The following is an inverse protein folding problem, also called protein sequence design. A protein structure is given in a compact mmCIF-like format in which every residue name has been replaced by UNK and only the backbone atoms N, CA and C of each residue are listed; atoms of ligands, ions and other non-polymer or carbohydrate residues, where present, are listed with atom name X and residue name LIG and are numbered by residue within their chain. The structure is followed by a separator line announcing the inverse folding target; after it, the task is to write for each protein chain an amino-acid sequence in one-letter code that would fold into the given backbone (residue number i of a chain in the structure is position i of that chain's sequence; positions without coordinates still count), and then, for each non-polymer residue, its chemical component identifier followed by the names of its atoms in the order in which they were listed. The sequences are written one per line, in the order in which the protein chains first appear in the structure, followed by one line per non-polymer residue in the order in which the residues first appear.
data_IF_829748188311
#
_entry.id   IF_829748188311
#
_cell.length_a   1.000
_cell.length_b   1.000
_cell.length_c   1.000
_cell.angle_alpha   90.00
_cell.angle_beta   90.00
_cell.angle_gamma   90.00
#
_symmetry.space_group_name_H-M   'P 1'
#
loop_
_entity.id
_entity.type
_entity.pdbx_description
1 polymer ?
#
# COMPACT_ATOMS: atom_id res chain seq x y z
N UNK A 1 -12.53 -23.31 -1.16
CA UNK A 1 -13.94 -23.41 -0.95
C UNK A 1 -14.33 -23.73 -2.48
N UNK A 2 -14.67 -24.87 -2.90
CA UNK A 2 -14.82 -24.97 -4.58
C UNK A 2 -16.16 -24.77 -4.07
N UNK A 3 -16.95 -24.13 -5.13
CA UNK A 3 -18.47 -24.36 -5.26
C UNK A 3 -18.54 -24.48 -6.87
N UNK A 4 -18.83 -26.05 -7.62
CA UNK A 4 -18.97 -26.35 -8.71
C UNK A 4 -20.51 -25.52 -9.40
N UNK A 5 -20.82 -25.17 -10.45
CA UNK A 5 -22.19 -25.36 -10.91
C UNK A 5 -22.11 -25.67 -12.37
N UNK A 6 -22.55 -26.33 -12.62
CA UNK A 6 -22.91 -27.21 -13.65
C UNK A 6 -23.58 -26.25 -14.97
N UNK A 7 -22.91 -26.52 -16.17
CA UNK A 7 -23.38 -25.51 -17.19
C UNK A 7 -22.93 -24.34 -17.46
N UNK A 8 -22.32 -23.40 -17.01
CA UNK A 8 -21.52 -22.00 -17.43
C UNK A 8 -20.30 -22.41 -17.49
N UNK A 9 -19.46 -21.65 -18.72
CA UNK A 9 -18.14 -21.53 -19.01
C UNK A 9 -17.98 -20.04 -18.22
N UNK A 10 -17.65 -20.58 -16.64
CA UNK A 10 -17.52 -19.07 -16.03
C UNK A 10 -16.03 -19.67 -15.96
N UNK A 11 -15.40 -18.79 -17.23
CA UNK A 11 -13.77 -18.41 -17.46
C UNK A 11 -13.57 -17.20 -16.10
N UNK A 12 -13.26 -17.79 -14.94
CA UNK A 12 -12.92 -16.98 -13.87
C UNK A 12 -10.76 -16.73 -13.89
N UNK A 13 -11.06 -15.96 -15.32
CA UNK A 13 -9.82 -15.25 -15.45
C UNK A 13 -9.14 -14.84 -14.46
N UNK A 14 -9.83 -14.00 -13.28
CA UNK A 14 -8.83 -13.22 -12.44
C UNK A 14 -9.07 -13.79 -11.09
N UNK A 15 -9.68 -14.46 -10.54
CA UNK A 15 -9.55 -15.27 -8.71
C UNK A 15 -8.04 -14.94 -8.25
N UNK A 16 -6.81 -15.23 -8.81
CA UNK A 16 -6.04 -15.09 -8.38
C UNK A 16 -4.80 -13.95 -8.88
N UNK A 17 -5.71 -12.76 -9.26
CA UNK A 17 -4.81 -11.43 -9.29
C UNK A 17 -5.62 -10.62 -7.93
N UNK A 18 -4.78 -11.26 -6.67
CA UNK A 18 -4.69 -10.47 -5.49
C UNK A 18 -4.50 -9.26 -5.64
N UNK A 19 -4.81 -8.19 -5.27
CA UNK A 19 -4.69 -6.96 -5.41
C UNK A 19 -3.72 -6.90 -4.25
N UNK A 20 -2.28 -6.25 -4.74
CA UNK A 20 -1.88 -5.92 -2.85
C UNK A 20 -2.08 -5.31 -2.24
N UNK A 21 -1.94 -5.28 -0.90
CA UNK A 21 -2.61 -4.91 0.10
C UNK A 21 -1.28 -3.75 0.68
N UNK A 22 -1.79 -2.83 0.68
CA UNK A 22 -1.00 -1.54 0.99
C UNK A 22 -1.28 -1.14 2.31
N UNK A 23 -0.18 -0.98 3.67
CA UNK A 23 -0.63 -0.27 4.81
C UNK A 23 0.56 0.59 5.71
N UNK A 24 -0.10 1.31 6.29
CA UNK A 24 1.05 2.63 6.47
C UNK A 24 1.47 2.32 8.13
N UNK A 25 2.50 2.42 8.50
CA UNK A 25 3.47 2.48 10.13
C UNK A 25 3.97 4.19 10.35
N UNK A 26 3.60 4.72 11.26
CA UNK A 26 3.91 6.16 11.63
C UNK A 26 3.78 6.69 13.23
N UNK A 27 4.80 7.39 13.72
CA UNK A 27 4.96 8.28 14.83
C UNK A 27 3.54 9.34 14.51
N UNK A 28 2.87 9.23 15.53
CA UNK A 28 1.30 10.38 15.41
C UNK A 28 2.33 11.39 15.62
N UNK A 29 3.66 11.52 16.57
CA UNK A 29 3.94 12.89 16.77
C UNK A 29 5.05 13.28 15.74
N UNK A 30 5.40 12.15 15.03
CA UNK A 30 6.42 12.85 14.55
C UNK A 30 6.60 12.64 13.23
N UNK A 31 6.95 14.20 11.99
CA UNK A 31 6.76 14.41 10.69
C UNK A 31 7.81 13.82 9.86
N UNK A 32 9.15 12.75 10.35
CA UNK A 32 10.15 12.39 9.64
C UNK A 32 9.92 10.47 10.17
N UNK A 33 9.52 10.44 10.86
CA UNK A 33 9.08 8.81 11.22
C UNK A 33 7.85 8.05 10.69
N UNK A 34 7.50 7.98 9.52
CA UNK A 34 6.68 6.72 8.47
C UNK A 34 7.33 5.98 7.62
N UNK A 35 6.50 5.33 7.54
CA UNK A 35 6.47 4.47 6.28
C UNK A 35 5.33 3.67 5.80
N UNK A 36 5.62 2.57 4.58
CA UNK A 36 4.14 1.96 4.23
C UNK A 36 4.81 0.46 4.02
N UNK A 37 4.05 -0.74 4.40
CA UNK A 37 4.33 -1.69 3.61
C UNK A 37 3.33 -2.24 2.83
N UNK A 38 3.88 -3.42 1.87
CA UNK A 38 3.32 -3.47 0.72
C UNK A 38 3.45 -5.10 0.76
N UNK A 39 2.12 -5.86 1.02
CA UNK A 39 1.99 -7.40 0.66
C UNK A 39 1.25 -7.82 -0.24
N UNK A 40 2.44 -8.58 -1.58
CA UNK A 40 1.45 -9.42 -2.62
C UNK A 40 1.29 -10.33 -1.84
N UNK A 41 0.00 -11.02 -3.18
CA UNK A 41 -0.89 -11.79 -2.54
C UNK A 41 -1.08 -12.53 -1.07
N UNK A 42 -1.39 -11.29 -0.51
CA UNK A 42 -1.55 -11.10 1.08
C UNK A 42 -2.56 -12.11 1.46
N UNK A 43 -4.31 -12.63 1.13
CA UNK A 43 -4.67 -13.63 1.29
C UNK A 43 -3.58 -15.29 1.24
N UNK A 44 -3.27 -15.41 0.41
CA UNK A 44 -2.09 -16.35 0.12
C UNK A 44 -1.15 -16.45 1.81
N UNK A 45 -0.56 -14.92 1.87
CA UNK A 45 0.41 -15.16 2.68
C UNK A 45 -0.06 -14.80 4.48
N UNK A 46 -1.36 -14.35 4.27
CA UNK A 46 -2.34 -14.34 5.66
C UNK A 46 -2.69 -16.23 5.91
N UNK A 47 -3.20 -17.07 4.99
CA UNK A 47 -3.82 -18.29 4.71
C UNK A 47 -2.25 -18.78 5.84
N UNK A 48 -0.83 -18.82 5.34
CA UNK A 48 0.22 -19.65 5.81
C UNK A 48 0.88 -19.09 6.59
N UNK A 49 0.35 -17.62 7.10
CA UNK A 49 0.45 -17.36 8.65
C UNK A 49 -0.11 -17.90 9.68
N UNK A 50 1.04 -17.89 10.77
CA UNK A 50 0.42 -19.08 12.11
C UNK A 50 -0.88 -18.02 12.86
N UNK A 51 -1.81 -18.77 13.22
CA UNK A 51 -2.67 -18.32 13.81
C UNK A 51 -2.27 -17.38 15.25
N UNK A 52 -2.29 -16.00 15.09
CA UNK A 52 -1.76 -15.07 16.30
C UNK A 52 -0.68 -14.54 16.08
N UNK A 53 0.06 -14.96 14.92
CA UNK A 53 1.80 -14.67 14.73
C UNK A 53 1.59 -13.42 13.24
N UNK A 54 2.69 -13.13 13.05
CA UNK A 54 3.51 -11.84 12.04
C UNK A 54 3.22 -12.23 10.97
N UNK A 55 2.89 -11.62 10.17
CA UNK A 55 3.46 -11.63 8.80
C UNK A 55 4.93 -11.53 8.61
N UNK A 56 5.81 -12.31 8.30
CA UNK A 56 6.94 -12.13 8.26
C UNK A 56 7.58 -11.44 7.29
N UNK A 57 8.76 -10.45 7.31
CA UNK A 57 9.14 -9.18 7.02
C UNK A 57 9.75 -9.39 5.57
N UNK A 58 9.97 -10.91 5.34
CA UNK A 58 10.55 -11.47 3.78
C UNK A 58 8.90 -11.43 2.82
N UNK A 59 7.96 -11.43 3.46
CA UNK A 59 6.68 -11.21 2.89
C UNK A 59 6.26 -9.81 2.61
N UNK A 60 7.28 -8.75 3.04
CA UNK A 60 6.96 -7.38 3.24
C UNK A 60 7.53 -6.28 2.19
N UNK A 61 7.33 -5.77 1.12
CA UNK A 61 7.96 -4.39 1.04
C UNK A 61 7.51 -3.61 1.26
N UNK A 62 8.88 -2.42 1.61
CA UNK A 62 8.72 -1.12 2.67
C UNK A 62 9.63 0.05 1.89
N UNK A 63 8.81 0.78 1.98
CA UNK A 63 8.82 2.37 1.74
C UNK A 63 9.46 3.13 3.04
N UNK A 64 10.44 3.67 3.24
CA UNK A 64 10.67 4.27 4.47
C UNK A 64 11.85 4.67 4.59
N UNK A 65 12.25 6.19 5.36
CA UNK A 65 13.98 6.89 5.46
C UNK A 65 13.24 8.05 5.11
N UNK A 66 14.49 8.84 4.95
CA UNK A 66 14.51 10.25 4.51
C UNK A 66 14.40 10.68 3.48
N UNK A 67 14.57 10.02 2.13
CA UNK A 67 14.24 10.52 0.82
C UNK A 67 12.24 9.94 0.68
N UNK A 68 12.55 8.77 1.23
CA UNK A 68 10.61 8.34 0.91
C UNK A 68 9.78 10.13 1.51
N UNK A 69 9.91 10.91 2.48
CA UNK A 69 9.08 11.88 2.22
C UNK A 69 8.09 11.44 3.32
N UNK A 70 8.00 10.28 3.92
CA UNK A 70 6.82 9.67 4.82
C UNK A 70 7.64 9.72 5.87
N UNK A 71 6.43 10.66 6.83
CA UNK A 71 6.72 11.08 7.95
C UNK A 71 5.53 10.81 8.95
N UNK A 72 4.12 11.10 8.28
CA UNK A 72 3.53 10.92 9.31
C UNK A 72 2.37 10.51 8.27
N UNK A 73 2.02 9.49 7.36
CA UNK A 73 1.29 9.23 6.59
C UNK A 73 0.26 8.43 6.98
N UNK A 74 -1.22 9.22 6.74
CA UNK A 74 -2.02 9.22 7.49
C UNK A 74 -3.55 7.96 6.72
N UNK A 75 -3.40 8.27 5.27
CA UNK A 75 -3.79 7.61 4.11
C UNK A 75 -3.53 6.88 3.18
N UNK A 76 -3.77 5.74 2.80
CA UNK A 76 -3.25 5.14 1.29
C UNK A 76 -4.41 4.55 0.64
N UNK A 77 -4.20 4.55 -0.75
CA UNK A 77 -4.99 4.14 -1.68
C UNK A 77 -4.23 3.38 -2.62
N UNK A 78 -4.02 2.65 -3.44
CA UNK A 78 -3.33 1.64 -4.37
C UNK A 78 -4.42 1.82 -5.58
N UNK A 79 -3.56 1.66 -6.91
CA UNK A 79 -4.13 2.27 -8.06
C UNK A 79 -3.61 0.64 -8.80
N UNK A 80 -4.75 -0.29 -8.83
CA UNK A 80 -4.21 -1.50 -9.20
C UNK A 80 -3.90 -1.63 -11.17
N UNK A 81 -4.15 -0.26 -12.29
CA UNK A 81 -4.50 -0.32 -13.21
C UNK A 81 -3.08 0.44 -13.49
N UNK A 82 -2.79 1.43 -13.20
CA UNK A 82 -1.61 2.15 -13.64
C UNK A 82 -0.24 1.53 -12.60
N UNK A 83 -0.52 1.30 -11.34
CA UNK A 83 0.24 0.37 -10.25
C UNK A 83 0.90 1.18 -9.60
N UNK A 84 0.78 2.86 -8.95
CA UNK A 84 0.78 3.71 -8.57
C UNK A 84 -0.04 3.52 -6.94
N UNK A 85 0.97 4.39 -5.89
CA UNK A 85 0.54 3.79 -4.57
C UNK A 85 0.50 5.83 -4.23
N UNK A 86 -0.93 5.76 -3.81
CA UNK A 86 -0.75 7.18 -3.75
C UNK A 86 -1.16 7.53 -2.02
N UNK A 87 -0.31 8.33 -0.94
CA UNK A 87 -0.33 8.50 0.00
C UNK A 87 -1.05 9.80 0.87
N UNK A 88 -1.60 9.69 1.54
CA UNK A 88 -1.51 11.69 2.27
C UNK A 88 -0.82 11.54 3.55
N UNK A 89 0.36 12.34 2.89
CA UNK A 89 1.29 12.39 4.68
C UNK A 89 0.63 13.75 5.19
N UNK A 90 0.85 13.61 6.05
CA UNK A 90 -0.16 15.12 7.01
C UNK A 90 0.72 15.81 7.59
N UNK A 91 2.28 15.88 7.99
CA UNK A 91 2.94 16.40 8.91
C UNK A 91 4.35 16.62 8.00
N UNK A 92 4.80 15.80 7.35
CA UNK A 92 6.07 16.01 6.35
C UNK A 92 5.82 17.53 5.22
N UNK A 93 6.73 18.54 5.66
CA UNK A 93 6.24 19.61 4.99
C UNK A 93 4.99 20.50 4.91
N UNK A 94 4.31 20.37 6.03
CA UNK A 94 3.25 20.92 6.34
C UNK A 94 1.97 20.03 5.72
N UNK A 95 2.20 18.70 5.19
CA UNK A 95 0.69 18.40 4.67
C UNK A 95 1.49 18.06 3.23
N UNK A 96 1.11 17.29 3.07
CA UNK A 96 1.40 16.45 0.94
C UNK A 96 0.40 15.19 0.32
N UNK A 97 0.51 15.31 -0.64
CA UNK A 97 -0.29 14.15 -1.51
C UNK A 97 1.16 13.51 -1.91
N UNK A 98 1.86 12.37 -1.69
CA UNK A 98 2.74 11.62 -2.02
C UNK A 98 2.16 10.51 -3.35
N UNK A 99 3.23 10.14 -4.43
CA UNK A 99 2.67 9.29 -5.52
C UNK A 99 3.78 8.41 -5.35
N UNK A 100 4.11 7.32 -5.65
CA UNK A 100 4.82 6.07 -5.83
C UNK A 100 4.69 5.43 -6.61
N UNK A 101 5.57 5.06 -7.68
CA UNK A 101 5.24 3.60 -8.73
C UNK A 101 5.74 2.76 -7.60
N UNK A 102 5.16 1.26 -7.94
CA UNK A 102 5.19 -0.25 -7.53
C UNK A 102 6.37 -0.14 -7.00
N UNK A 103 7.31 -0.76 -6.18
CA UNK A 103 8.45 -1.03 -5.69
C UNK A 103 9.18 -2.46 -6.13
N UNK A 104 10.25 -2.29 -6.41
CA UNK A 104 10.86 -3.83 -6.65
C UNK A 104 11.33 -4.51 -5.73
N UNK A 105 11.45 -3.73 -4.33
CA UNK A 105 11.96 -4.63 -3.47
C UNK A 105 11.54 -3.05 -2.14
N UNK A 106 12.09 -3.48 -1.14
CA UNK A 106 12.36 -2.49 0.46
C UNK A 106 13.52 -1.96 0.05
N UNK A 107 13.40 -0.44 0.65
CA UNK A 107 14.66 0.90 0.45
C UNK A 107 13.57 2.36 1.01
N UNK A 108 14.77 3.53 0.49
CA UNK A 108 14.86 4.56 1.13
C UNK A 108 14.36 5.36 -0.18
N UNK A 109 12.98 4.98 -0.59
CA UNK A 109 12.43 5.32 -2.49
C UNK A 109 12.06 6.67 -2.14
N UNK A 110 12.39 7.75 -3.05
CA UNK A 110 11.62 9.18 -3.42
C UNK A 110 9.96 8.96 -4.00
N UNK A 111 9.47 9.72 -3.86
CA UNK A 111 7.88 9.71 -4.19
C UNK A 111 8.06 10.43 -5.69
N UNK A 112 7.71 9.61 -7.34
CA UNK A 112 7.97 10.10 -8.31
C UNK A 112 6.64 11.42 -8.22
N UNK A 113 5.90 12.16 -7.66
CA UNK A 113 5.31 13.35 -7.21
C UNK A 113 5.16 13.62 -5.68
N UNK A 114 5.38 14.54 -5.52
CA UNK A 114 4.78 15.20 -4.71
C UNK A 114 4.05 16.73 -4.40
N UNK A 115 2.91 16.92 -4.26
CA UNK A 115 1.93 17.77 -4.36
C UNK A 115 1.59 18.45 -2.77
N UNK A 116 1.77 19.57 -2.28
CA UNK A 116 1.68 20.31 -1.46
C UNK A 116 0.11 20.50 -1.37
N UNK A 117 -0.40 19.54 -0.14
CA UNK A 117 -1.84 19.99 0.03
C UNK A 117 -1.78 19.85 1.72
N UNK A 118 -1.92 20.50 2.54
CA UNK A 118 -2.16 21.19 3.83
C UNK A 118 -3.35 20.65 4.54
N UNK A 119 -3.67 19.92 5.42
CA UNK A 119 -4.56 19.37 6.14
C UNK A 119 -5.27 17.90 5.32
N UNK A 120 -4.06 17.53 4.54
CA UNK A 120 -4.90 16.28 3.90
C UNK A 120 -4.80 15.24 4.75
N UNK A 121 -5.75 14.15 4.77
CA UNK A 121 -5.96 13.54 6.20
C UNK A 121 -6.70 11.97 5.62
N UNK A 122 -7.12 12.30 4.20
CA UNK A 122 -7.80 11.05 3.16
C UNK A 122 -7.29 11.11 1.90
N UNK A 123 -7.42 9.80 1.13
CA UNK A 123 -7.24 9.49 0.14
C UNK A 123 -7.92 8.85 -0.71
N UNK A 124 -8.65 8.46 -1.54
CA UNK A 124 -9.33 7.49 -2.37
C UNK A 124 -8.83 8.21 -4.08
N UNK A 125 -8.68 6.63 -4.92
CA UNK A 125 -8.61 6.65 -6.42
C UNK A 125 -10.41 6.58 -6.72
N UNK A 126 -10.68 7.65 -7.33
CA UNK A 126 -11.68 7.28 -8.26
C UNK A 126 -11.10 7.06 -9.76
N UNK A 127 -11.84 6.21 -10.84
CA UNK A 127 -12.03 5.28 -12.08
C UNK A 127 -13.08 6.25 -12.39
N UNK A 128 -13.18 6.71 -13.77
CA UNK A 128 -14.77 6.99 -14.48
C UNK A 128 -14.65 5.91 -15.75
#
# INVERSE_FOLDING_TARGET
MTSSNTSGKITLTNLLTTTPIVKLFASAASATDGGLIIIKNFSTVFASTAAAGTIAVTNQVRIYGSNSLLGNPVAVAYDSVTKNIYVAERLNAGGQVLTYSFPVGSGDFAPVNARAEAGVTSIFVLRK
#
